data_IF_201594153414
#
_entry.id   IF_201594153414
#
_cell.length_a   1.000
_cell.length_b   1.000
_cell.length_c   1.000
_cell.angle_alpha   90.00
_cell.angle_beta   90.00
_cell.angle_gamma   90.00
#
_symmetry.space_group_name_H-M   'P 1'
#
loop_
_entity.id
_entity.type
_entity.pdbx_description
1 polymer ?
#
# COMPACT_ATOMS: atom_id res chain seq x y z
N UNK A 1 -12.63 -14.45 19.43
CA UNK A 1 -12.14 -15.59 19.00
C UNK A 1 -11.23 -15.46 18.45
N UNK A 2 -9.79 -15.19 18.70
CA UNK A 2 -8.50 -15.39 18.40
C UNK A 2 -8.15 -16.23 17.43
N UNK A 3 -8.26 -15.74 16.22
CA UNK A 3 -7.53 -16.53 15.31
C UNK A 3 -6.33 -15.80 14.39
N UNK A 4 -5.25 -15.48 14.98
CA UNK A 4 -4.05 -15.18 14.59
C UNK A 4 -2.66 -16.38 15.20
N UNK A 5 -2.69 -17.68 13.46
CA UNK A 5 -1.86 -18.09 13.63
C UNK A 5 -1.35 -17.98 11.96
N UNK A 6 0.22 -18.33 12.31
CA UNK A 6 1.22 -17.42 10.90
C UNK A 6 0.98 -16.34 10.82
N UNK A 7 1.95 -15.26 10.95
CA UNK A 7 3.48 -15.34 10.23
C UNK A 7 4.55 -15.20 11.35
N UNK A 8 5.89 -16.03 11.28
CA UNK A 8 7.09 -15.96 11.69
C UNK A 8 7.67 -14.70 11.02
N UNK A 9 7.26 -13.50 11.32
CA UNK A 9 8.02 -12.16 10.88
C UNK A 9 7.98 -11.44 12.03
N UNK A 10 8.69 -10.79 12.37
CA UNK A 10 8.92 -9.73 13.35
C UNK A 10 7.81 -8.84 13.72
N UNK A 11 6.98 -8.41 13.08
CA UNK A 11 5.90 -7.58 12.97
C UNK A 11 4.66 -8.38 13.38
N UNK A 12 4.38 -10.19 14.23
CA UNK A 12 3.84 -11.24 14.73
C UNK A 12 3.36 -10.28 16.56
N UNK A 13 4.45 -9.51 16.61
CA UNK A 13 3.98 -9.23 18.22
C UNK A 13 3.87 -7.81 18.30
N UNK A 14 2.51 -8.08 17.21
CA UNK A 14 1.32 -6.71 18.13
C UNK A 14 0.38 -6.82 19.01
N UNK A 15 1.30 -6.16 19.86
CA UNK A 15 0.92 -5.51 21.33
C UNK A 15 -1.07 -4.75 21.34
N UNK A 16 -1.68 -4.55 22.06
CA UNK A 16 -3.40 -4.63 22.15
C UNK A 16 -3.37 -3.86 21.86
N UNK A 17 -2.61 -2.56 21.09
CA UNK A 17 -2.96 -1.67 19.97
C UNK A 17 -2.88 -2.22 18.51
N UNK A 18 -3.71 -2.02 17.56
CA UNK A 18 -3.41 -2.79 16.01
C UNK A 18 -2.95 -1.65 15.47
N UNK A 19 -1.63 -1.72 14.75
CA UNK A 19 -0.64 -0.52 14.41
C UNK A 19 -1.30 -0.22 12.84
N UNK A 20 -1.14 1.09 12.76
CA UNK A 20 -2.00 1.89 11.30
C UNK A 20 -1.01 1.54 9.95
N UNK A 21 -1.27 0.44 9.37
CA UNK A 21 -0.64 0.43 8.25
C UNK A 21 -1.25 1.62 6.52
N UNK A 22 -0.26 2.25 6.64
CA UNK A 22 -0.86 3.36 5.19
C UNK A 22 0.04 2.43 3.95
N UNK A 23 -1.09 2.26 2.94
CA UNK A 23 -0.66 2.11 1.24
C UNK A 23 -0.85 3.05 0.63
N UNK A 24 0.28 3.52 -0.23
CA UNK A 24 0.09 4.37 -0.80
C UNK A 24 -0.01 4.10 -2.02
N UNK A 25 -0.88 4.42 -3.07
CA UNK A 25 -1.17 3.42 -4.70
C UNK A 25 -2.03 2.57 -4.47
N UNK A 26 -2.86 2.33 -5.08
CA UNK A 26 -3.91 1.34 -5.13
C UNK A 26 -3.90 0.89 -6.73
N UNK A 27 -3.16 0.58 -7.10
CA UNK A 27 -3.03 0.08 -8.87
C UNK A 27 -2.82 -0.97 -8.30
N UNK A 28 -2.27 -1.74 -9.59
CA UNK A 28 -2.18 -3.82 -9.10
C UNK A 28 -1.31 -4.27 -7.78
N UNK A 29 -0.63 -3.49 -7.75
CA UNK A 29 0.32 -3.85 -6.67
C UNK A 29 -0.38 -3.50 -4.97
N UNK A 30 -0.96 -2.43 -4.77
CA UNK A 30 -1.15 -1.92 -3.89
C UNK A 30 -2.39 -2.31 -3.62
N UNK A 31 -3.28 -2.94 -4.48
CA UNK A 31 -5.10 -3.08 -4.16
C UNK A 31 -4.42 -4.43 -3.42
N UNK A 32 -3.87 -5.69 -4.40
CA UNK A 32 -3.48 -6.87 -3.81
C UNK A 32 -2.77 -6.73 -2.37
N UNK A 33 -1.94 -5.56 -2.10
CA UNK A 33 -1.21 -5.69 -0.65
C UNK A 33 -1.98 -5.32 0.49
N UNK A 34 -3.26 -4.19 0.37
CA UNK A 34 -4.23 -3.73 0.89
C UNK A 34 -4.93 -4.78 1.21
N UNK A 35 -5.51 -5.68 0.31
CA UNK A 35 -6.64 -7.00 0.75
C UNK A 35 -5.52 -8.04 1.32
N UNK A 36 -4.79 -8.36 1.36
CA UNK A 36 -3.35 -8.87 2.05
C UNK A 36 -3.60 -8.53 3.63
N UNK A 37 -3.14 -7.39 3.27
CA UNK A 37 -2.82 -7.24 5.00
C UNK A 37 -3.99 -7.21 5.46
N UNK A 38 -5.46 -7.05 5.24
CA UNK A 38 -6.59 -6.95 5.81
C UNK A 38 -6.86 -8.57 6.45
N UNK A 39 -6.64 -9.06 5.30
CA UNK A 39 -7.42 -10.63 5.35
C UNK A 39 -5.88 -11.43 6.41
N UNK A 40 -4.79 -11.10 6.69
CA UNK A 40 -3.73 -11.32 7.91
C UNK A 40 -4.26 -10.74 9.21
N UNK A 41 -4.84 -10.02 9.29
CA UNK A 41 -5.36 -9.70 10.78
C UNK A 41 -5.09 -7.75 11.12
N UNK A 42 -4.53 -7.38 9.53
CA UNK A 42 -4.35 -5.77 10.32
C UNK A 42 -5.77 -5.09 9.70
N UNK A 43 -6.02 -4.09 10.85
CA UNK A 43 -7.30 -3.86 11.25
C UNK A 43 -7.07 -2.07 10.75
N UNK A 44 -5.74 -1.58 10.95
CA UNK A 44 -6.30 -0.16 10.65
C UNK A 44 -5.29 -0.15 9.33
N UNK A 45 -6.17 0.72 8.48
CA UNK A 45 -5.49 0.99 6.86
C UNK A 45 -5.42 2.12 6.72
N UNK A 46 -4.71 3.09 5.86
CA UNK A 46 -4.94 4.07 5.31
C UNK A 46 -4.82 3.97 3.89
N UNK A 47 -5.39 4.10 3.23
CA UNK A 47 -5.92 3.80 1.95
C UNK A 47 -5.45 5.28 1.24
N UNK A 48 -4.35 5.67 0.14
CA UNK A 48 -4.00 7.06 -0.35
C UNK A 48 -3.84 6.70 -1.71
N UNK A 49 -5.04 7.21 -2.98
CA UNK A 49 -4.70 7.43 -4.05
C UNK A 49 -6.08 7.71 -4.88
N UNK A 50 -5.44 8.56 -5.61
CA UNK A 50 -6.85 9.47 -6.46
C UNK A 50 -7.23 9.19 -7.63
N UNK A 51 -6.87 7.82 -7.98
CA UNK A 51 -7.22 7.68 -9.74
C UNK A 51 -8.52 6.85 -9.22
N UNK A 52 -9.35 6.66 -10.14
CA UNK A 52 -10.03 6.09 -10.54
C UNK A 52 -10.41 4.84 -10.75
N UNK A 53 -11.20 3.74 -10.87
CA UNK A 53 -11.17 2.40 -11.49
C UNK A 53 -11.33 2.87 -13.06
N UNK A 54 -10.92 2.12 -14.05
CA UNK A 54 -10.77 1.76 -15.50
C UNK A 54 -10.57 0.56 -15.91
N UNK A 55 -11.19 0.78 -17.43
CA UNK A 55 -11.27 -0.75 -18.06
C UNK A 55 -9.53 -1.37 -17.85
N UNK A 56 -9.18 -0.52 -17.86
CA UNK A 56 -7.46 -1.27 -18.77
C UNK A 56 -6.67 -1.30 -16.87
N UNK A 57 -7.55 -1.04 -15.64
CA UNK A 57 -7.30 -1.42 -14.42
C UNK A 57 -7.61 -2.92 -13.99
N UNK A 58 -9.02 -3.17 -14.76
CA UNK A 58 -9.40 -4.49 -14.15
C UNK A 58 -8.44 -5.71 -14.26
N UNK A 59 -7.60 -5.53 -15.10
CA UNK A 59 -6.86 -6.83 -15.54
C UNK A 59 -5.65 -7.14 -14.16
N UNK A 60 -5.65 -6.31 -13.24
CA UNK A 60 -4.54 -6.26 -12.30
C UNK A 60 -4.93 -5.60 -11.08
N UNK A 61 -6.34 -5.16 -10.77
CA UNK A 61 -6.38 -4.89 -9.56
C UNK A 61 -7.18 -5.71 -8.62
N UNK A 62 -7.37 -6.04 -7.71
CA UNK A 62 -7.01 -7.05 -6.84
C UNK A 62 -8.39 -7.02 -6.43
N UNK A 63 -9.15 -6.23 -6.44
CA UNK A 63 -10.69 -6.80 -5.80
C UNK A 63 -12.01 -5.64 -6.96
N UNK A 64 -11.94 -4.84 -7.88
CA UNK A 64 -12.49 -3.62 -8.59
C UNK A 64 -12.51 -4.79 -9.77
N UNK A 65 -14.25 -4.46 -10.05
CA UNK A 65 -14.73 -5.61 -11.46
C UNK A 65 -15.53 -3.92 -12.56
N UNK A 66 -16.30 -4.48 -13.35
CA UNK A 66 -16.21 -3.67 -14.14
C UNK A 66 -17.70 -2.99 -13.58
N UNK A 67 -18.40 -3.09 -12.30
CA UNK A 67 -19.59 -2.07 -12.46
C UNK A 67 -18.92 -1.04 -11.63
N UNK A 68 -17.80 -1.22 -11.37
CA UNK A 68 -17.04 -0.11 -9.97
C UNK A 68 -16.16 1.08 -11.32
N UNK A 69 -16.15 1.04 -12.75
CA UNK A 69 -15.48 1.57 -13.31
C UNK A 69 -15.73 3.29 -13.77
N UNK A 70 -15.15 3.84 -12.67
CA UNK A 70 -15.57 5.21 -12.77
C UNK A 70 -15.31 5.83 -11.56
N UNK A 71 -15.49 4.39 -10.56
CA UNK A 71 -15.54 4.90 -8.89
C UNK A 71 -13.82 5.41 -8.79
N UNK A 72 -13.58 6.05 -7.72
CA UNK A 72 -12.27 5.92 -6.13
C UNK A 72 -11.85 4.54 -6.34
N UNK A 73 -10.78 4.50 -6.95
CA UNK A 73 -10.13 2.94 -6.20
C UNK A 73 -10.15 2.62 -4.45
N UNK A 74 -10.23 4.02 -3.20
CA UNK A 74 -10.21 3.89 -2.84
C UNK A 74 -11.39 3.33 -1.81
N UNK A 75 -12.50 3.94 -2.76
CA UNK A 75 -14.11 3.88 -2.03
C UNK A 75 -14.25 2.58 -2.65
N UNK A 76 -14.07 1.98 -3.51
CA UNK A 76 -13.94 0.35 -4.45
C UNK A 76 -13.54 -0.40 -2.90
N UNK A 77 -11.90 -0.07 -2.67
CA UNK A 77 -11.48 -1.53 -1.52
C UNK A 77 -11.98 -1.08 -0.29
N UNK A 78 -12.33 0.17 0.37
CA UNK A 78 -13.12 0.47 1.73
C UNK A 78 -14.16 -0.14 1.55
N UNK A 79 -15.13 -0.43 0.30
CA UNK A 79 -16.20 -0.83 0.32
C UNK A 79 -16.47 -2.24 0.03
N UNK A 80 -15.52 -2.71 -0.33
CA UNK A 80 -15.04 -4.15 -0.45
C UNK A 80 -14.38 -4.65 0.67
N UNK A 81 -13.76 -3.81 1.61
CA UNK A 81 -12.94 -4.42 3.07
C UNK A 81 -14.54 -4.91 3.89
N UNK A 82 -15.04 -3.36 3.90
CA UNK A 82 -16.47 -3.37 4.88
C UNK A 82 -16.78 -4.62 5.04
N UNK A 83 -16.79 -5.29 3.89
CA UNK A 83 -18.01 -6.64 3.53
C UNK A 83 -17.14 -8.11 4.40
N UNK A 84 -16.06 -7.57 4.09
CA UNK A 84 -14.58 -8.88 4.54
C UNK A 84 -14.74 -8.56 6.68
N UNK A 85 -14.27 -7.30 6.44
CA UNK A 85 -13.60 -7.76 8.23
C UNK A 85 -14.41 -5.89 8.89
N UNK A 86 -15.75 -6.54 8.70
CA UNK A 86 -16.62 -5.23 9.48
C UNK A 86 -16.03 -4.29 10.93
N UNK A 87 -14.87 -4.67 11.98
CA UNK A 87 -14.33 -4.25 12.44
C UNK A 87 -13.00 -3.70 12.23
N UNK A 88 -12.67 -3.65 10.92
CA UNK A 88 -11.64 -2.91 10.78
C UNK A 88 -11.93 -1.63 10.40
N UNK A 89 -11.01 -0.99 10.70
CA UNK A 89 -10.85 0.95 10.30
C UNK A 89 -10.25 0.65 9.30
N UNK A 90 -10.77 1.36 8.02
CA UNK A 90 -10.30 1.49 7.01
C UNK A 90 -10.31 3.50 6.25
N UNK A 91 -9.44 4.38 6.48
CA UNK A 91 -9.33 5.55 6.48
C UNK A 91 -9.11 5.86 5.09
N UNK A 92 -9.91 5.59 3.97
CA UNK A 92 -10.02 6.01 2.41
C UNK A 92 -9.93 7.28 2.06
N UNK A 93 -8.35 8.09 1.55
CA UNK A 93 -8.07 9.35 0.92
C UNK A 93 -8.00 8.99 -0.26
N UNK A 94 -8.64 9.75 -1.00
CA UNK A 94 -9.23 9.71 -2.32
C UNK A 94 -8.55 11.44 -2.68
N UNK A 95 -6.83 11.49 -2.10
CA UNK A 95 -5.81 12.35 -3.01
C UNK A 95 -4.77 12.08 -3.43
N UNK A 96 -4.25 12.71 -4.11
CA UNK A 96 -2.67 12.39 -4.46
C UNK A 96 -1.79 12.59 -3.17
N UNK A 97 -0.42 12.24 -3.56
CA UNK A 97 0.81 12.34 -2.86
C UNK A 97 1.57 13.14 -3.11
N UNK A 98 1.21 13.97 -2.00
CA UNK A 98 2.75 15.16 -3.21
C UNK A 98 3.87 15.75 -1.68
N UNK A 99 4.60 16.26 -1.99
CA UNK A 99 5.63 16.77 -0.85
C UNK A 99 4.73 17.42 0.32
N UNK A 100 3.68 18.60 -0.49
CA UNK A 100 3.03 18.87 0.60
C UNK A 100 2.16 18.83 1.28
N UNK A 101 1.47 17.54 0.84
CA UNK A 101 0.24 16.49 1.72
C UNK A 101 0.78 15.55 2.21
N UNK A 102 2.54 15.60 2.28
CA UNK A 102 3.00 14.38 3.33
C UNK A 102 2.30 14.13 4.45
N UNK A 103 2.64 15.40 5.30
CA UNK A 103 2.58 15.81 6.49
C UNK A 103 1.02 15.61 6.70
N UNK A 104 -0.14 15.59 6.18
CA UNK A 104 -1.20 15.66 5.96
C UNK A 104 -2.01 13.69 6.36
N UNK A 105 -0.87 13.48 5.00
CA UNK A 105 -1.40 12.39 4.53
C UNK A 105 -0.54 10.74 5.86
N UNK A 106 0.71 11.26 6.23
CA UNK A 106 1.32 10.34 7.07
C UNK A 106 2.02 10.85 7.94
N UNK A 107 2.19 11.91 8.24
CA UNK A 107 2.77 12.69 9.51
C UNK A 107 1.44 13.28 10.00
N UNK A 108 2.13 13.60 11.36
CA UNK A 108 1.09 14.15 12.58
C UNK A 108 0.95 13.27 13.79
N UNK A 109 -0.20 13.31 14.30
CA UNK A 109 -0.80 12.43 15.41
C UNK A 109 -1.46 11.03 14.92
N UNK A 110 -1.53 11.14 14.05
CA UNK A 110 -2.40 9.75 13.10
C UNK A 110 -0.71 9.28 12.02
N UNK A 111 0.19 9.60 12.37
CA UNK A 111 1.71 8.77 11.80
C UNK A 111 1.43 7.03 11.39
N UNK A 112 1.47 6.57 10.36
CA UNK A 112 1.62 5.35 10.17
C UNK A 112 2.77 4.89 11.20
N UNK A 113 2.37 3.31 11.62
CA UNK A 113 3.44 2.29 11.90
C UNK A 113 4.61 1.75 10.76
N UNK A 114 3.80 1.60 9.53
CA UNK A 114 4.55 1.28 8.63
C UNK A 114 3.57 2.19 7.25
N UNK A 115 4.63 2.31 5.99
CA UNK A 115 4.10 2.83 4.61
C UNK A 115 4.17 1.67 3.51
N UNK A 116 3.74 1.25 2.94
CA UNK A 116 3.92 0.35 1.89
C UNK A 116 3.81 1.10 0.78
N UNK A 117 4.47 1.66 0.23
CA UNK A 117 4.89 2.51 -1.35
C UNK A 117 4.45 1.17 -2.55
N UNK A 118 3.27 1.92 -3.35
CA UNK A 118 3.03 1.20 -4.31
C UNK A 118 2.96 1.85 -5.37
N UNK A 119 3.48 3.57 -5.44
CA UNK A 119 3.08 3.94 -6.63
C UNK A 119 4.51 3.73 -8.07
N UNK A 120 3.85 3.90 -9.02
CA UNK A 120 4.62 3.49 -9.78
C UNK A 120 5.35 5.36 -10.70
N UNK A 121 5.01 6.36 -10.30
CA UNK A 121 5.24 7.66 -10.63
C UNK A 121 6.90 7.73 -9.86
N UNK A 122 7.82 8.45 -10.84
CA UNK A 122 9.25 8.39 -10.04
C UNK A 122 9.52 9.86 -9.14
N UNK A 123 9.27 10.56 -9.24
CA UNK A 123 9.00 11.87 -8.48
C UNK A 123 8.30 11.74 -6.98
N UNK A 124 7.00 11.56 -7.58
CA UNK A 124 5.78 11.49 -6.27
C UNK A 124 6.66 10.03 -5.14
N UNK A 125 7.21 9.14 -5.92
CA UNK A 125 7.99 7.70 -4.96
C UNK A 125 8.90 8.40 -3.88
N UNK A 126 9.56 9.19 -5.08
CA UNK A 126 10.96 10.01 -4.56
C UNK A 126 10.42 10.85 -3.33
N UNK A 127 9.78 11.32 -3.39
CA UNK A 127 9.05 12.65 -2.31
C UNK A 127 8.46 11.67 -1.12
N UNK A 128 7.87 10.37 -1.18
CA UNK A 128 7.10 9.47 -0.27
C UNK A 128 8.54 8.95 0.16
N UNK A 129 9.74 8.70 -0.18
CA UNK A 129 11.14 7.91 0.04
C UNK A 129 11.79 8.98 1.12
N UNK A 130 11.73 10.18 0.39
CA UNK A 130 12.96 10.97 1.01
C UNK A 130 11.86 11.77 2.61
N UNK A 131 10.88 11.44 2.45
CA UNK A 131 9.52 12.16 4.09
C UNK A 131 9.38 11.05 4.22
N UNK A 132 9.42 9.49 4.48
CA UNK A 132 9.67 8.93 5.49
C UNK A 132 10.86 8.13 5.89
N UNK A 133 12.32 8.47 5.30
CA UNK A 133 13.55 8.78 5.79
C UNK A 133 14.06 9.80 6.77
N UNK A 134 13.14 11.06 6.45
CA UNK A 134 13.24 12.35 7.19
C UNK A 134 12.68 12.57 8.33
N UNK A 135 11.48 11.55 8.61
CA UNK A 135 10.46 11.57 9.53
C UNK A 135 10.66 10.08 10.20
N UNK A 136 11.38 9.57 9.92
CA UNK A 136 12.04 7.83 10.44
C UNK A 136 10.61 6.89 10.51
N UNK A 137 9.84 7.14 9.20
CA UNK A 137 8.77 6.11 9.07
C UNK A 137 9.28 4.69 8.47
N UNK A 138 9.04 3.53 8.74
CA UNK A 138 9.30 2.26 8.19
C UNK A 138 8.36 2.02 7.09
N UNK A 139 9.17 1.85 5.68
CA UNK A 139 8.89 1.46 4.27
C UNK A 139 9.12 0.69 3.31
N UNK A 140 8.09 0.08 2.93
CA UNK A 140 8.27 -1.21 2.41
C UNK A 140 7.75 -0.28 0.51
N UNK A 141 9.18 -0.37 0.05
CA UNK A 141 8.46 0.37 -1.43
C UNK A 141 8.94 -1.00 -2.31
N UNK A 142 7.68 -0.99 -3.42
CA UNK A 142 7.46 -1.73 -4.33
C UNK A 142 8.23 -1.71 -5.55
N UNK A 143 8.81 -2.00 -6.56
CA UNK A 143 9.33 -1.63 -7.40
C UNK A 143 8.51 -1.88 -8.54
N UNK A 144 8.81 -1.75 -10.20
CA UNK A 144 8.11 -2.15 -11.36
C UNK A 144 7.56 -3.10 -11.68
N UNK A 145 6.80 -3.48 -10.97
CA UNK A 145 5.76 -4.84 -11.81
C UNK A 145 5.67 -5.34 -12.91
N UNK A 146 5.40 -4.15 -13.96
CA UNK A 146 5.29 -3.93 -15.30
C UNK A 146 5.81 -4.81 -16.29
N UNK A 147 5.61 -5.60 -17.09
CA UNK A 147 6.62 -6.48 -18.04
C UNK A 147 7.59 -7.27 -17.43
N UNK A 148 7.20 -7.56 -16.36
CA UNK A 148 7.93 -8.78 -15.85
C UNK A 148 6.60 -10.23 -15.32
N UNK A 149 7.04 -11.25 -15.96
CA UNK A 149 5.97 -12.93 -16.14
C UNK A 149 6.25 -13.74 -15.17
N UNK A 150 7.32 -13.89 -14.39
CA UNK A 150 7.73 -14.92 -13.62
C UNK A 150 7.92 -14.61 -12.08
N UNK A 151 6.93 -14.74 -11.22
CA UNK A 151 6.50 -14.62 -9.98
C UNK A 151 7.49 -15.04 -8.91
N UNK A 152 8.05 -16.32 -9.57
CA UNK A 152 9.21 -16.75 -8.44
C UNK A 152 10.39 -16.56 -8.34
N UNK A 153 11.39 -14.79 -9.23
CA UNK A 153 12.20 -13.84 -9.37
C UNK A 153 11.70 -13.02 -8.49
N UNK A 154 10.46 -12.79 -7.35
CA UNK A 154 10.18 -11.60 -6.78
C UNK A 154 11.56 -11.85 -5.60
N UNK A 155 11.91 -10.87 -5.16
CA UNK A 155 12.87 -11.04 -3.68
C UNK A 155 12.51 -9.42 -3.10
N UNK A 156 13.06 -9.65 -1.87
CA UNK A 156 13.17 -8.47 -0.79
C UNK A 156 14.79 -8.32 -0.52
N UNK A 157 14.96 -6.77 -1.35
CA UNK A 157 16.32 -6.55 -0.88
C UNK A 157 16.26 -5.52 0.46
N UNK A 158 16.97 -4.97 1.41
CA UNK A 158 17.19 -4.18 2.60
C UNK A 158 17.68 -3.03 2.46
N UNK A 159 17.89 -2.56 0.69
CA UNK A 159 18.03 -1.28 0.31
C UNK A 159 17.86 -0.88 -1.40
N UNK A 160 17.96 0.12 -1.28
CA UNK A 160 17.68 0.19 -3.26
C UNK A 160 18.84 -0.14 -3.62
N UNK A 161 19.72 -0.03 -2.99
CA UNK A 161 21.12 -0.48 -3.51
C UNK A 161 21.40 -1.85 -4.07
N UNK A 162 20.56 -3.07 -3.31
CA UNK A 162 20.78 -4.04 -3.27
C UNK A 162 19.80 -5.10 -4.47
N UNK A 163 19.01 -3.98 -5.46
CA UNK A 163 18.33 -4.25 -6.40
C UNK A 163 18.62 -4.34 -7.82
N UNK A 164 18.89 -5.15 -8.15
CA UNK A 164 19.44 -5.03 -10.21
C UNK A 164 18.01 -6.06 -10.52
N UNK A 165 18.53 -5.22 -12.13
CA UNK A 165 17.68 -5.46 -12.66
C UNK A 165 16.14 -4.50 -12.49
N UNK A 166 15.84 -3.66 -11.95
CA UNK A 166 14.73 -2.81 -12.08
C UNK A 166 14.92 -1.17 -12.65
N UNK A 167 14.32 -0.84 -13.63
CA UNK A 167 14.72 0.62 -14.08
C UNK A 167 14.12 1.68 -13.53
N UNK A 168 13.05 1.21 -12.44
CA UNK A 168 12.58 2.19 -10.98
C UNK A 168 13.86 2.16 -10.38
N UNK A 169 14.42 1.08 -9.68
CA UNK A 169 15.52 1.22 -9.09
C UNK A 169 16.37 2.23 -9.36
N UNK A 170 17.17 2.12 -10.74
CA UNK A 170 18.20 3.04 -11.14
C UNK A 170 18.18 4.01 -11.25
N UNK A 171 17.36 4.64 -11.07
CA UNK A 171 16.45 6.11 -11.02
C UNK A 171 15.98 6.97 -9.85
N UNK A 172 16.16 6.16 -8.82
CA UNK A 172 15.75 6.59 -7.22
C UNK A 172 17.06 6.32 -6.72
#
# INVERSE_FOLDING_TARGET
SSFVRNFGLPFCRMSLDSPLVAVIGLGGVGSHCAHALLRSGVRRLRLVDFDRVSLSSLNRHAVATRRDVGLSKVGVCASHFANISPGSTIDARDEMFTADAAAALIGGSDRPDLVVDCIDDLPTKADLLAHCVETAIPVLSALGSGGKGDPTRLCVGQGLRDIENDPLASKL
#
